data_IF_580150635154
#
_entry.id   IF_580150635154
#
_cell.length_a   1.000
_cell.length_b   1.000
_cell.length_c   1.000
_cell.angle_alpha   90.00
_cell.angle_beta   90.00
_cell.angle_gamma   90.00
#
_symmetry.space_group_name_H-M   'P 1'
#
loop_
_entity.id
_entity.type
_entity.pdbx_description
1 polymer ?
#
# COMPACT_ATOMS: atom_id res chain seq x y z
N UNK A 1 -18.70 20.83 -78.11
CA UNK A 1 -19.26 20.51 -77.14
C UNK A 1 -18.94 19.49 -76.92
N UNK A 2 -18.92 19.23 -75.44
CA UNK A 2 -18.16 18.63 -74.46
C UNK A 2 -17.67 18.78 -72.99
N UNK A 3 -18.33 20.29 -72.48
CA UNK A 3 -18.42 20.11 -70.94
C UNK A 3 -19.63 20.39 -70.82
N UNK A 4 -20.26 20.11 -71.04
CA UNK A 4 -21.55 19.63 -70.11
C UNK A 4 -21.81 18.83 -69.67
N UNK A 5 -21.46 17.47 -70.73
CA UNK A 5 -20.77 15.94 -69.71
C UNK A 5 -20.66 15.67 -68.49
N UNK A 6 -19.99 16.95 -68.06
CA UNK A 6 -19.43 17.16 -66.36
C UNK A 6 -20.80 17.97 -65.30
N UNK A 7 -21.73 18.76 -65.98
CA UNK A 7 -22.11 19.52 -64.83
C UNK A 7 -23.28 18.68 -64.32
N UNK A 8 -24.10 17.60 -65.16
CA UNK A 8 -24.83 16.66 -64.16
C UNK A 8 -24.44 16.00 -63.49
N UNK A 9 -23.12 15.76 -63.05
CA UNK A 9 -22.63 14.90 -62.09
C UNK A 9 -22.32 15.96 -60.66
N UNK A 10 -22.44 16.77 -60.41
CA UNK A 10 -22.24 17.94 -59.39
C UNK A 10 -23.06 17.48 -58.49
N UNK A 11 -24.51 17.39 -59.26
CA UNK A 11 -25.80 17.81 -58.35
C UNK A 11 -26.09 16.26 -57.30
N UNK A 12 -25.40 15.32 -57.70
CA UNK A 12 -25.38 13.59 -57.21
C UNK A 12 -24.45 13.52 -56.00
N UNK A 13 -22.92 14.20 -55.81
CA UNK A 13 -22.20 14.07 -54.89
C UNK A 13 -22.65 14.14 -53.14
N UNK A 14 -23.96 13.57 -52.62
CA UNK A 14 -24.06 13.60 -51.84
C UNK A 14 -22.73 13.46 -50.60
N UNK A 15 -21.78 13.85 -50.38
CA UNK A 15 -20.75 13.31 -49.20
C UNK A 15 -21.62 12.94 -47.68
N UNK A 16 -21.22 11.46 -47.89
CA UNK A 16 -21.64 10.84 -46.57
C UNK A 16 -21.05 11.40 -45.40
N UNK A 17 -20.72 12.50 -44.85
CA UNK A 17 -20.63 12.71 -43.75
C UNK A 17 -20.46 12.16 -42.65
N UNK A 18 -19.12 11.21 -42.28
CA UNK A 18 -18.71 10.68 -41.05
C UNK A 18 -18.79 8.98 -40.89
N UNK A 19 -18.04 8.54 -42.15
CA UNK A 19 -18.20 7.03 -41.97
C UNK A 19 -16.32 6.56 -41.28
N UNK A 20 -15.28 7.31 -41.52
CA UNK A 20 -13.76 7.31 -41.85
C UNK A 20 -13.96 7.89 -40.02
N UNK A 21 -14.08 9.05 -39.67
CA UNK A 21 -14.13 9.77 -38.53
C UNK A 21 -14.47 8.45 -37.15
N UNK A 22 -15.67 8.13 -37.46
CA UNK A 22 -15.96 6.84 -36.56
C UNK A 22 -15.57 5.93 -36.37
N UNK A 23 -15.14 5.33 -37.62
CA UNK A 23 -14.40 3.82 -37.74
C UNK A 23 -13.24 4.33 -37.18
N UNK A 24 -12.05 5.04 -37.75
CA UNK A 24 -10.95 5.68 -36.75
C UNK A 24 -11.66 5.72 -34.87
N UNK A 25 -12.68 6.11 -34.69
CA UNK A 25 -12.68 6.56 -33.29
C UNK A 25 -13.62 5.11 -33.01
N UNK A 26 -14.21 4.16 -33.51
CA UNK A 26 -14.29 3.10 -32.85
C UNK A 26 -13.06 2.13 -32.93
N UNK A 27 -12.47 2.23 -33.61
CA UNK A 27 -10.90 1.35 -33.54
C UNK A 27 -10.10 1.42 -32.46
N UNK A 28 -9.96 2.84 -32.30
CA UNK A 28 -9.24 3.12 -31.07
C UNK A 28 -9.72 3.43 -29.49
N UNK A 29 -11.30 3.15 -29.92
CA UNK A 29 -12.01 2.56 -28.29
C UNK A 29 -11.92 1.45 -28.26
N UNK A 30 -11.72 0.67 -29.20
CA UNK A 30 -11.78 -1.08 -29.30
C UNK A 30 -10.64 -1.63 -28.87
N UNK A 31 -9.22 -0.55 -29.12
CA UNK A 31 -7.90 -1.03 -28.99
C UNK A 31 -7.66 -0.34 -27.46
N UNK A 32 -7.85 0.41 -26.91
CA UNK A 32 -8.29 0.81 -25.53
C UNK A 32 -8.59 -0.29 -24.74
N UNK A 33 -10.24 -0.30 -24.93
CA UNK A 33 -10.47 -1.39 -24.07
C UNK A 33 -10.27 -2.78 -24.24
N UNK A 34 -9.62 -3.07 -25.24
CA UNK A 34 -8.85 -4.30 -25.72
C UNK A 34 -7.55 -4.56 -24.64
N UNK A 35 -6.81 -3.40 -25.08
CA UNK A 35 -5.69 -3.13 -23.87
C UNK A 35 -5.98 -3.45 -22.31
N UNK A 36 -7.46 -2.87 -22.34
CA UNK A 36 -7.90 -3.08 -20.53
C UNK A 36 -8.28 -4.69 -20.40
N UNK A 37 -8.29 -5.62 -21.41
CA UNK A 37 -8.88 -6.76 -21.20
C UNK A 37 -7.16 -7.98 -21.30
N UNK A 38 -5.81 -7.17 -20.26
CA UNK A 38 -4.93 -8.26 -19.77
C UNK A 38 -5.83 -8.47 -18.55
N UNK A 39 -4.98 -9.92 -18.25
CA UNK A 39 -6.14 -10.39 -17.29
C UNK A 39 -5.46 -10.38 -15.70
N UNK A 40 -6.38 -9.49 -14.68
CA UNK A 40 -5.74 -9.08 -13.91
C UNK A 40 -4.47 -7.53 -14.27
N UNK A 41 -4.77 -6.47 -14.80
CA UNK A 41 -4.74 -4.99 -14.69
C UNK A 41 -4.83 -4.67 -13.07
N UNK A 42 -3.85 -4.68 -12.42
CA UNK A 42 -3.95 -4.10 -10.87
C UNK A 42 -4.26 -3.04 -11.18
N UNK A 43 -5.64 -2.47 -10.46
CA UNK A 43 -6.30 -1.40 -10.75
C UNK A 43 -6.04 -1.03 -9.01
N UNK A 44 -5.00 0.10 -9.50
CA UNK A 44 -4.16 0.78 -8.14
C UNK A 44 -5.69 1.84 -7.49
N UNK A 45 -6.26 2.28 -7.90
CA UNK A 45 -6.79 2.52 -6.86
C UNK A 45 -7.95 1.07 -5.70
N UNK A 46 -8.18 0.27 -6.82
CA UNK A 46 -8.56 -0.78 -5.72
C UNK A 46 -7.16 -1.61 -5.10
N UNK A 47 -6.35 -0.96 -4.90
CA UNK A 47 -4.96 -1.59 -3.97
C UNK A 47 -5.64 -1.09 -2.67
N UNK A 48 -6.12 -2.39 -2.02
CA UNK A 48 -6.45 -2.35 -0.86
C UNK A 48 -5.28 -1.77 -0.13
N UNK A 49 -5.74 -0.52 0.75
CA UNK A 49 -4.66 -0.20 2.21
C UNK A 49 -4.08 -1.02 2.60
N UNK A 50 -3.10 -1.35 3.05
CA UNK A 50 -2.46 -2.36 3.80
C UNK A 50 -3.06 -1.72 5.28
N UNK A 51 -3.52 -2.54 5.64
CA UNK A 51 -4.21 -2.42 7.06
C UNK A 51 -3.26 -1.81 7.82
N UNK A 52 -3.05 -0.76 8.34
CA UNK A 52 -2.45 0.37 9.33
C UNK A 52 -2.25 -0.83 10.86
N UNK A 53 -0.87 -1.69 10.77
CA UNK A 53 -0.99 -2.04 12.27
C UNK A 53 -0.83 -0.52 13.05
N UNK A 54 -1.59 -1.22 13.98
CA UNK A 54 -1.75 -0.19 15.24
C UNK A 54 -0.04 -0.51 16.01
N UNK A 55 0.33 0.51 16.17
CA UNK A 55 1.43 0.60 16.98
C UNK A 55 1.15 1.12 18.03
N UNK A 56 1.54 0.85 18.98
CA UNK A 56 1.50 1.58 20.56
C UNK A 56 2.68 1.85 20.96
N UNK A 57 2.77 3.15 21.33
CA UNK A 57 4.27 3.90 22.01
C UNK A 57 4.39 3.04 23.62
N UNK A 58 5.67 3.11 23.62
CA UNK A 58 6.40 2.36 25.02
C UNK A 58 7.53 3.46 25.25
N UNK A 59 7.76 3.73 26.01
CA UNK A 59 8.70 4.78 26.70
C UNK A 59 9.24 3.32 27.55
N UNK A 60 11.23 3.16 26.78
CA UNK A 60 11.82 2.44 27.63
C UNK A 60 13.40 3.08 27.89
N UNK A 61 13.53 3.06 29.31
CA UNK A 61 14.81 3.85 29.94
C UNK A 61 15.54 2.61 29.20
N UNK A 62 16.85 3.19 29.02
CA UNK A 62 18.04 2.63 28.54
C UNK A 62 19.27 3.35 29.50
N UNK A 63 20.21 2.27 29.98
CA UNK A 63 21.35 2.62 30.12
C UNK A 63 22.77 3.82 29.27
N UNK A 64 23.23 4.65 29.59
CA UNK A 64 23.64 5.60 29.01
C UNK A 64 24.44 5.35 27.47
N UNK A 65 25.62 4.08 28.04
CA UNK A 65 26.65 3.37 27.47
C UNK A 65 26.02 2.80 26.51
N UNK A 66 24.47 1.67 26.56
CA UNK A 66 23.95 0.72 25.62
C UNK A 66 23.53 1.73 24.72
N UNK A 67 22.20 2.98 25.03
CA UNK A 67 22.13 3.79 23.88
C UNK A 67 23.09 4.19 23.11
N UNK A 68 24.10 4.43 23.67
CA UNK A 68 25.26 5.20 22.69
C UNK A 68 25.70 3.92 21.64
N UNK A 69 25.61 2.96 22.24
CA UNK A 69 26.23 1.39 21.57
C UNK A 69 25.12 1.89 20.15
N UNK A 70 23.69 1.57 20.80
CA UNK A 70 22.35 1.20 19.63
C UNK A 70 22.55 2.43 18.72
N UNK A 71 23.16 4.05 19.02
CA UNK A 71 22.93 5.06 18.23
C UNK A 71 24.18 4.73 17.33
N UNK A 72 25.44 4.39 17.67
CA UNK A 72 26.63 4.32 17.05
C UNK A 72 26.13 2.75 15.82
N UNK A 73 25.40 1.48 16.03
CA UNK A 73 24.78 0.72 14.64
C UNK A 73 23.92 1.26 13.74
N UNK A 74 22.65 1.91 15.04
CA UNK A 74 22.02 2.77 13.50
C UNK A 74 22.55 3.81 13.00
N UNK A 75 23.38 4.57 13.10
CA UNK A 75 23.79 5.32 12.05
C UNK A 75 25.16 4.14 11.19
N UNK A 76 25.55 3.67 11.52
CA UNK A 76 26.13 2.95 10.39
C UNK A 76 24.96 2.07 9.68
N UNK A 77 24.14 1.69 10.02
CA UNK A 77 23.35 1.23 9.05
C UNK A 77 21.88 1.39 8.30
N UNK A 78 22.26 3.22 8.89
CA UNK A 78 21.25 4.22 7.79
C UNK A 78 20.21 4.04 8.87
N UNK A 79 19.41 3.14 9.79
CA UNK A 79 18.29 3.33 10.51
C UNK A 79 18.07 4.14 11.53
N UNK A 80 16.78 4.36 11.81
CA UNK A 80 16.96 4.90 13.44
C UNK A 80 16.74 3.92 14.50
N UNK A 81 17.19 4.59 15.77
CA UNK A 81 17.41 3.69 16.93
C UNK A 81 15.65 2.69 16.73
N UNK A 82 14.52 3.17 16.55
CA UNK A 82 13.10 2.85 16.96
C UNK A 82 13.53 1.41 15.86
N UNK A 83 13.99 1.30 14.87
CA UNK A 83 13.84 0.80 13.85
C UNK A 83 15.27 -0.95 14.05
N UNK A 84 15.69 -0.28 14.50
CA UNK A 84 17.39 -0.67 15.20
C UNK A 84 16.68 -2.40 15.99
N UNK A 85 16.19 -1.47 17.38
CA UNK A 85 15.46 -2.02 18.17
C UNK A 85 14.49 -3.15 17.92
N UNK A 86 13.55 -2.16 16.99
CA UNK A 86 12.36 -3.53 16.70
C UNK A 86 12.70 -4.26 15.46
N UNK A 87 13.45 -4.35 15.26
CA UNK A 87 14.34 -5.63 14.07
C UNK A 87 14.85 -6.94 15.28
N UNK A 88 15.58 -6.40 16.23
CA UNK A 88 16.62 -7.57 17.15
C UNK A 88 15.15 -7.81 18.57
N UNK A 89 14.10 -7.23 18.41
CA UNK A 89 12.99 -7.65 18.91
C UNK A 89 11.86 -8.48 18.56
N UNK A 90 11.60 -8.17 16.65
CA UNK A 90 10.67 -8.83 16.29
C UNK A 90 11.19 -10.22 15.89
N UNK A 91 13.06 -10.73 15.84
CA UNK A 91 13.54 -12.00 15.69
C UNK A 91 12.83 -12.76 16.91
N UNK A 92 13.40 -11.63 18.42
CA UNK A 92 13.13 -12.65 19.53
C UNK A 92 11.74 -13.01 19.83
N UNK A 93 10.90 -11.85 19.42
CA UNK A 93 9.16 -12.48 20.10
C UNK A 93 8.57 -13.66 18.73
N UNK A 94 9.08 -13.50 17.70
CA UNK A 94 9.00 -14.68 16.67
C UNK A 94 9.32 -15.82 17.32
N UNK A 95 10.34 -16.03 17.56
CA UNK A 95 11.10 -17.28 17.96
C UNK A 95 10.15 -17.62 19.45
N UNK A 96 10.27 -16.53 20.31
CA UNK A 96 9.14 -16.76 21.35
C UNK A 96 8.03 -17.26 21.35
N UNK A 97 7.18 -17.12 20.48
CA UNK A 97 5.94 -17.19 20.06
C UNK A 97 5.89 -18.73 19.61
N UNK A 98 7.10 -18.92 18.33
CA UNK A 98 7.02 -20.37 18.07
C UNK A 98 7.18 -21.39 19.34
N UNK A 99 8.12 -21.20 19.85
CA UNK A 99 8.47 -22.09 21.05
C UNK A 99 7.21 -22.20 22.74
N UNK A 100 5.86 -21.46 22.64
CA UNK A 100 5.00 -20.86 23.42
C UNK A 100 4.34 -22.22 23.39
N UNK A 101 4.29 -23.26 24.91
CA UNK A 101 3.23 -23.90 25.16
C UNK A 101 1.80 -23.93 24.38
N UNK A 102 0.88 -24.70 23.80
CA UNK A 102 -0.28 -24.90 23.33
C UNK A 102 -1.04 -24.40 24.42
N UNK A 103 -1.33 -24.16 25.49
CA UNK A 103 -2.06 -23.72 26.77
C UNK A 103 -2.07 -22.23 27.08
N UNK A 104 -0.58 -21.57 26.63
CA UNK A 104 -0.16 -20.18 27.33
C UNK A 104 -1.13 -19.03 26.69
N UNK A 105 -2.43 -18.63 27.34
CA UNK A 105 -2.65 -17.60 26.91
C UNK A 105 -2.40 -16.04 27.11
N UNK A 106 -1.77 -15.68 26.03
CA UNK A 106 -1.22 -14.32 26.26
C UNK A 106 -1.89 -13.22 26.47
N UNK A 107 -3.06 -13.41 25.59
CA UNK A 107 -4.30 -12.24 26.08
C UNK A 107 -4.15 -12.28 27.60
N UNK A 108 -4.79 -13.64 27.78
CA UNK A 108 -5.35 -13.37 29.64
C UNK A 108 -4.06 -13.10 30.26
N UNK A 109 -2.96 -13.15 30.19
CA UNK A 109 -1.62 -12.69 30.58
C UNK A 109 -1.71 -10.94 30.59
N UNK A 110 -1.53 -10.48 29.54
CA UNK A 110 -1.62 -9.08 29.23
C UNK A 110 -2.86 -8.24 30.16
N UNK A 111 -3.73 -8.94 29.95
CA UNK A 111 -5.13 -8.34 30.77
C UNK A 111 -4.74 -8.12 32.07
N UNK A 112 -4.07 -9.30 33.11
CA UNK A 112 -3.63 -9.56 34.04
C UNK A 112 -2.42 -8.19 34.63
N UNK A 113 -1.93 -7.78 33.44
CA UNK A 113 -0.53 -7.25 33.55
C UNK A 113 -1.04 -5.29 33.67
N UNK A 114 -1.32 -5.54 32.48
CA UNK A 114 -2.86 -3.81 32.56
C UNK A 114 -3.51 -3.97 33.98
N UNK A 115 -4.16 -4.63 34.18
CA UNK A 115 -5.13 -4.59 35.93
C UNK A 115 -4.03 -4.23 36.96
N UNK A 116 -2.83 -4.91 37.05
CA UNK A 116 -2.28 -4.80 38.35
C UNK A 116 -1.35 -3.29 37.85
N UNK A 117 -0.61 -2.87 37.04
CA UNK A 117 -0.21 -2.11 36.93
C UNK A 117 -0.86 -0.38 36.66
N UNK A 118 -2.50 -0.38 36.04
CA UNK A 118 -3.10 0.69 35.99
C UNK A 118 -3.19 1.47 37.41
N UNK A 119 -3.51 1.05 38.75
CA UNK A 119 -3.26 1.08 40.28
C UNK A 119 -2.10 1.91 40.73
N UNK A 120 -0.72 1.90 39.83
CA UNK A 120 0.33 2.40 39.94
C UNK A 120 0.44 4.28 40.31
N UNK A 121 -0.27 4.54 39.60
CA UNK A 121 -0.61 6.34 39.49
C UNK A 121 -0.52 6.46 40.60
N UNK A 122 0.57 7.37 41.42
CA UNK A 122 0.50 8.49 42.52
C UNK A 122 0.37 7.64 43.46
N UNK A 123 0.77 7.16 44.28
CA UNK A 123 1.12 6.83 45.94
C UNK A 123 1.82 7.99 46.19
N UNK A 124 1.12 9.58 46.10
CA UNK A 124 1.71 10.51 46.61
C UNK A 124 2.14 10.20 48.12
N UNK A 125 3.29 10.68 48.24
CA UNK A 125 3.67 10.73 49.51
C UNK A 125 4.26 11.99 50.22
#
# INVERSE_FOLDING_TARGET
MGLEKFMDDANNIKITKKSYKSKVDNEVKNKFEQDIIIPAGLNLLDMEEEKSIKKTAISVYFKEQDLNLLKAISQTKNTTVNKTIMNILETTIKTTKDNLPKDFDIVKKAKEYDKRNKNKGNRKK
#
